data_IF_413571873597
#
_entry.id   IF_413571873597
#
_cell.length_a   1.000
_cell.length_b   1.000
_cell.length_c   1.000
_cell.angle_alpha   90.00
_cell.angle_beta   90.00
_cell.angle_gamma   90.00
#
_symmetry.space_group_name_H-M   'P 1'
#
loop_
_entity.id
_entity.type
_entity.pdbx_description
1 polymer ?
#
# COMPACT_ATOMS: atom_id res chain seq x y z
N UNK A 1 -11.82 -22.72 -3.76
CA UNK A 1 -13.09 -22.16 -3.96
C UNK A 1 -12.70 -21.18 -5.47
N UNK A 2 -13.64 -21.48 -6.77
CA UNK A 2 -13.54 -20.28 -7.32
C UNK A 2 -14.62 -19.20 -7.40
N UNK A 3 -14.17 -17.75 -7.07
CA UNK A 3 -14.50 -16.98 -6.88
C UNK A 3 -14.93 -16.09 -8.00
N UNK A 4 -16.42 -15.82 -8.34
CA UNK A 4 -16.77 -15.04 -9.52
C UNK A 4 -15.87 -13.48 -8.91
N UNK A 5 -14.71 -12.97 -10.34
CA UNK A 5 -14.74 -11.64 -9.59
C UNK A 5 -15.28 -10.32 -10.65
N UNK A 6 -15.66 -9.18 -10.01
CA UNK A 6 -16.05 -8.51 -10.51
C UNK A 6 -14.81 -6.92 -10.14
N UNK A 7 -14.43 -6.52 -11.16
CA UNK A 7 -13.53 -5.74 -10.88
C UNK A 7 -13.67 -4.28 -11.54
N UNK A 8 -12.91 -2.91 -10.89
CA UNK A 8 -13.92 -1.62 -11.53
C UNK A 8 -12.08 -0.70 -11.93
N UNK A 9 -12.16 -0.55 -13.21
CA UNK A 9 -11.19 0.57 -13.74
C UNK A 9 -11.81 2.00 -13.92
N UNK A 10 -11.35 3.26 -14.00
CA UNK A 10 -11.68 4.68 -14.52
C UNK A 10 -12.05 4.89 -15.81
N UNK A 11 -11.92 3.64 -16.81
CA UNK A 11 -12.24 3.85 -18.20
C UNK A 11 -11.67 2.17 -18.56
N UNK A 12 -12.62 1.66 -18.93
CA UNK A 12 -12.94 0.16 -19.76
C UNK A 12 -11.52 -0.22 -21.04
N UNK A 13 -11.50 0.90 -21.25
CA UNK A 13 -10.12 0.98 -22.21
C UNK A 13 -8.59 0.26 -21.49
N UNK A 14 -8.44 0.14 -20.04
CA UNK A 14 -8.05 -0.26 -19.14
C UNK A 14 -7.95 -1.42 -19.12
N UNK A 15 -9.40 -2.51 -19.65
CA UNK A 15 -9.45 -3.86 -19.37
C UNK A 15 -8.15 -4.90 -20.25
N UNK A 16 -7.65 -4.56 -21.01
CA UNK A 16 -7.18 -5.23 -21.75
C UNK A 16 -5.10 -5.12 -20.66
N UNK A 17 -4.71 -4.07 -20.70
CA UNK A 17 -3.87 -3.72 -19.57
C UNK A 17 -4.17 -4.51 -18.25
N UNK A 18 -5.14 -4.63 -17.42
CA UNK A 18 -5.09 -5.56 -16.60
C UNK A 18 -5.36 -6.95 -17.02
N UNK A 19 -5.69 -7.08 -17.77
CA UNK A 19 -5.60 -8.68 -18.82
C UNK A 19 -4.44 -8.81 -18.52
N UNK A 20 -3.71 -8.64 -19.47
CA UNK A 20 -1.90 -8.87 -19.74
C UNK A 20 -1.17 -8.78 -17.99
N UNK A 21 -1.55 -8.03 -17.32
CA UNK A 21 -1.23 -8.11 -15.95
C UNK A 21 -1.24 -9.25 -15.30
N UNK A 22 -2.73 -9.54 -15.16
CA UNK A 22 -3.17 -11.40 -14.50
C UNK A 22 -2.32 -12.31 -15.62
N UNK A 23 -2.23 -12.37 -17.00
CA UNK A 23 -1.48 -13.15 -17.30
C UNK A 23 -0.14 -13.40 -16.91
N UNK A 24 0.73 -12.33 -16.76
CA UNK A 24 2.51 -11.88 -16.34
C UNK A 24 2.11 -12.64 -15.14
N UNK A 25 0.78 -12.34 -13.54
CA UNK A 25 0.71 -12.82 -13.14
C UNK A 25 0.30 -15.06 -12.25
N UNK A 26 0.57 -15.44 -13.96
CA UNK A 26 -0.24 -16.62 -14.09
C UNK A 26 -1.86 -16.95 -14.23
N UNK A 27 -2.54 -16.06 -13.95
CA UNK A 27 -3.94 -15.93 -13.58
C UNK A 27 -4.18 -15.64 -14.95
N UNK A 28 -5.27 -17.11 -16.24
CA UNK A 28 -5.76 -17.01 -17.19
C UNK A 28 -7.24 -16.85 -16.78
N UNK A 29 -7.54 -15.69 -16.91
CA UNK A 29 -9.36 -15.24 -16.38
C UNK A 29 -9.78 -15.45 -17.61
N UNK A 30 -10.31 -17.23 -17.59
CA UNK A 30 -11.25 -17.31 -18.96
C UNK A 30 -12.73 -17.22 -18.61
N UNK A 31 -13.26 -16.44 -18.76
CA UNK A 31 -14.88 -16.08 -18.07
C UNK A 31 -15.42 -15.70 -16.30
N UNK A 32 -14.18 -15.64 -16.11
CA UNK A 32 -14.30 -15.49 -14.71
C UNK A 32 -14.67 -14.46 -13.64
N UNK A 33 -13.92 -12.97 -14.68
CA UNK A 33 -13.79 -11.86 -14.30
C UNK A 33 -14.63 -10.78 -15.35
N UNK A 34 -15.34 -9.85 -14.58
CA UNK A 34 -15.97 -8.95 -15.06
C UNK A 34 -15.08 -7.56 -14.98
N UNK A 35 -15.40 -6.31 -15.42
CA UNK A 35 -14.93 -5.13 -15.67
C UNK A 35 -16.07 -4.39 -15.22
N UNK A 36 -16.05 -3.02 -14.75
CA UNK A 36 -16.72 -2.14 -14.69
C UNK A 36 -16.07 -0.62 -14.70
N UNK A 37 -16.99 0.22 -15.11
CA UNK A 37 -16.66 1.56 -14.61
C UNK A 37 -17.25 2.17 -13.84
N UNK A 38 -15.70 2.29 -12.72
CA UNK A 38 -16.25 3.39 -11.34
C UNK A 38 -15.13 4.03 -11.11
N UNK A 39 -15.31 5.05 -10.14
CA UNK A 39 -14.77 6.10 -9.83
C UNK A 39 -14.81 6.59 -8.89
N UNK A 40 -13.51 6.55 -7.90
CA UNK A 40 -14.02 7.16 -6.44
C UNK A 40 -14.34 8.75 -6.11
N UNK A 41 -14.41 9.51 -7.67
CA UNK A 41 -14.63 10.58 -7.14
C UNK A 41 -16.36 10.98 -7.38
N UNK A 42 -16.72 10.00 -8.29
CA UNK A 42 -17.94 10.01 -8.76
C UNK A 42 -19.10 8.35 -8.30
N UNK A 43 -20.47 9.09 -7.99
CA UNK A 43 -21.40 8.04 -7.70
C UNK A 43 -21.64 7.07 -8.60
N UNK A 44 -21.39 7.50 -9.86
CA UNK A 44 -21.89 6.55 -10.86
C UNK A 44 -21.34 5.19 -10.83
N UNK A 45 -21.86 4.09 -11.35
CA UNK A 45 -21.47 3.01 -11.95
C UNK A 45 -20.99 1.84 -10.62
N UNK A 46 -20.76 2.49 -9.32
CA UNK A 46 -20.69 1.42 -7.68
C UNK A 46 -22.03 0.36 -7.93
N UNK A 47 -22.50 0.83 -8.30
CA UNK A 47 -24.70 0.16 -7.94
C UNK A 47 -24.40 -0.90 -8.82
N UNK A 48 -23.71 -1.17 -9.62
CA UNK A 48 -23.32 -1.92 -11.06
C UNK A 48 -22.58 -2.86 -10.53
N UNK A 49 -21.38 -2.12 -10.37
CA UNK A 49 -20.11 -2.79 -9.70
C UNK A 49 -20.18 -3.71 -8.69
N UNK A 50 -20.71 -3.35 -7.60
CA UNK A 50 -20.88 -4.07 -6.68
C UNK A 50 -22.44 -5.02 -6.43
N UNK A 51 -22.90 -5.13 -7.42
CA UNK A 51 -24.47 -5.82 -7.31
C UNK A 51 -24.13 -7.29 -7.48
N UNK A 52 -24.72 -7.93 -6.67
CA UNK A 52 -24.67 -9.67 -6.55
C UNK A 52 -23.44 -10.20 -6.16
N UNK A 53 -22.30 -9.13 -5.50
CA UNK A 53 -20.83 -9.42 -4.73
C UNK A 53 -21.68 -9.89 -3.24
N UNK A 54 -20.88 -10.89 -2.85
CA UNK A 54 -21.01 -11.13 -1.48
C UNK A 54 -20.04 -10.39 -0.72
N UNK A 55 -18.66 -10.03 -1.37
CA UNK A 55 -17.41 -9.61 -0.86
C UNK A 55 -17.14 -8.52 -1.53
N UNK A 56 -16.73 -7.26 -0.62
CA UNK A 56 -15.84 -6.20 -1.85
C UNK A 56 -14.64 -6.06 -1.11
N UNK A 57 -13.38 -6.46 -1.71
CA UNK A 57 -12.66 -5.65 -1.78
C UNK A 57 -12.18 -4.26 -2.33
N UNK A 58 -12.16 -3.10 -1.28
CA UNK A 58 -11.76 -1.82 -1.59
C UNK A 58 -9.86 -1.62 -1.25
N UNK A 59 -9.40 -1.84 -2.79
CA UNK A 59 -7.73 -1.58 -2.79
C UNK A 59 -7.89 -0.25 -3.31
N UNK A 60 -8.41 0.61 -3.83
CA UNK A 60 -8.33 1.33 -4.68
C UNK A 60 -8.30 2.93 -3.62
N UNK A 61 -7.35 3.75 -3.91
CA UNK A 61 -7.21 5.23 -3.00
C UNK A 61 -7.18 6.15 -3.90
N UNK A 62 -6.97 7.36 -3.64
CA UNK A 62 -6.49 8.31 -4.56
C UNK A 62 -5.05 8.16 -4.07
N UNK A 63 -4.14 8.54 -4.81
CA UNK A 63 -3.26 8.81 -4.82
C UNK A 63 -2.46 9.78 -5.90
N UNK A 64 -2.18 10.88 -6.00
CA UNK A 64 -1.86 11.77 -6.72
C UNK A 64 0.20 12.05 -7.17
N UNK A 65 0.19 11.94 -8.14
CA UNK A 65 1.28 11.49 -8.50
C UNK A 65 2.23 13.26 -8.25
N UNK A 66 1.50 14.31 -8.39
CA UNK A 66 2.63 15.53 -7.61
C UNK A 66 2.11 15.69 -5.98
N UNK A 67 2.76 16.44 -5.16
CA UNK A 67 2.12 17.04 -4.12
C UNK A 67 0.88 17.93 -4.11
N UNK A 68 0.28 17.72 -3.32
CA UNK A 68 -1.26 18.61 -3.07
C UNK A 68 -1.22 19.81 -2.66
N UNK A 69 -1.98 20.96 -3.26
CA UNK A 69 -1.79 22.37 -2.91
C UNK A 69 -2.19 22.17 -1.72
N UNK A 70 -3.32 21.46 -1.45
CA UNK A 70 -3.94 21.72 0.04
C UNK A 70 -4.32 20.47 0.20
N UNK A 71 -4.22 19.94 1.39
CA UNK A 71 -4.42 18.57 1.91
C UNK A 71 -5.67 17.93 1.94
N UNK A 72 -6.89 18.29 1.35
CA UNK A 72 -7.96 18.24 1.29
C UNK A 72 -8.09 17.82 0.12
N UNK A 73 -7.10 18.29 -0.79
CA UNK A 73 -7.10 17.72 -2.66
C UNK A 73 -6.84 16.02 -2.40
N UNK A 74 -6.25 15.85 -1.17
CA UNK A 74 -6.01 13.92 -0.77
C UNK A 74 -7.20 13.77 0.12
N UNK A 75 -7.04 14.36 1.17
CA UNK A 75 -8.29 13.99 2.55
C UNK A 75 -9.52 13.74 1.83
N UNK A 76 -10.20 14.58 0.99
CA UNK A 76 -11.79 14.64 0.98
C UNK A 76 -12.14 13.45 -0.02
N UNK A 77 -11.29 13.33 -1.42
CA UNK A 77 -11.17 12.35 -2.18
C UNK A 77 -11.20 10.86 -1.58
N UNK A 78 -10.25 10.93 -0.50
CA UNK A 78 -10.40 9.54 0.01
C UNK A 78 -10.65 8.77 0.93
N UNK A 79 -11.46 9.95 1.65
CA UNK A 79 -13.15 9.76 3.09
C UNK A 79 -14.13 9.57 1.91
N UNK A 80 -14.57 10.53 1.17
CA UNK A 80 -15.51 10.57 0.08
C UNK A 80 -16.01 8.98 -0.24
N UNK A 81 -14.59 8.48 -1.29
CA UNK A 81 -14.34 7.37 -2.36
C UNK A 81 -14.37 6.25 -1.42
N UNK A 82 -14.01 6.07 -0.23
CA UNK A 82 -13.90 5.33 1.25
C UNK A 82 -15.67 4.87 1.28
N UNK A 83 -16.41 5.91 1.42
CA UNK A 83 -17.89 6.02 2.04
C UNK A 83 -19.08 5.62 1.10
N UNK A 84 -18.74 6.17 -0.08
CA UNK A 84 -18.96 5.99 -1.68
C UNK A 84 -19.32 4.20 -1.80
N UNK A 85 -18.46 3.60 -1.68
CA UNK A 85 -18.04 2.30 -1.96
C UNK A 85 -18.82 1.98 -0.54
N UNK A 86 -18.49 2.06 0.67
CA UNK A 86 -19.48 1.48 1.67
C UNK A 86 -20.89 1.65 1.68
N UNK A 87 -21.17 2.73 1.34
CA UNK A 87 -23.12 3.21 0.98
C UNK A 87 -23.24 2.10 -0.27
N UNK A 88 -22.28 2.45 -1.53
CA UNK A 88 -23.03 1.12 -2.32
C UNK A 88 -23.35 -0.59 -2.07
N UNK A 89 -21.82 -0.67 -1.12
CA UNK A 89 -21.82 -1.85 -0.93
C UNK A 89 -23.15 -2.54 0.20
N UNK A 90 -23.35 -1.42 1.12
CA UNK A 90 -24.60 -1.94 1.88
C UNK A 90 -26.02 -1.97 0.98
N UNK A 91 -25.70 -1.02 0.30
CA UNK A 91 -27.39 -1.19 -0.45
C UNK A 91 -27.44 -2.44 -1.35
N UNK A 92 -26.31 -2.53 -1.92
CA UNK A 92 -26.15 -4.22 -2.55
C UNK A 92 -26.42 -5.33 -1.67
N UNK A 93 -26.47 -5.23 -0.59
CA UNK A 93 -26.63 -6.62 0.62
C UNK A 93 -25.39 -7.23 0.28
N UNK A 94 -24.11 -6.82 0.10
CA UNK A 94 -22.68 -7.37 0.58
C UNK A 94 -22.49 -7.87 1.66
N UNK A 95 -22.08 -8.81 2.04
CA UNK A 95 -21.68 -9.30 3.44
C UNK A 95 -20.79 -8.26 4.29
N UNK A 96 -19.68 -8.25 3.50
CA UNK A 96 -18.29 -7.67 4.06
C UNK A 96 -17.79 -7.07 3.47
N UNK A 97 -17.35 -5.75 3.58
CA UNK A 97 -15.97 -4.87 2.92
C UNK A 97 -14.71 -4.91 4.06
N UNK A 98 -13.84 -5.24 2.88
CA UNK A 98 -12.03 -5.12 3.43
C UNK A 98 -11.51 -3.88 2.85
N UNK A 99 -11.33 -3.19 3.42
CA UNK A 99 -10.63 -1.49 3.08
C UNK A 99 -9.53 -1.52 3.25
N UNK A 100 -8.76 -1.12 2.14
CA UNK A 100 -7.42 -1.52 2.47
C UNK A 100 -6.84 0.12 2.84
N UNK A 101 -6.54 0.09 4.31
CA UNK A 101 -6.11 1.05 4.91
C UNK A 101 -4.24 1.76 4.45
N UNK A 102 -3.75 1.96 6.15
CA UNK A 102 -2.47 2.15 5.69
C UNK A 102 -1.56 2.28 6.83
N UNK A 103 -0.54 1.45 7.17
CA UNK A 103 0.38 2.08 8.44
C UNK A 103 0.21 3.66 8.72
N UNK A 104 0.14 4.37 8.04
CA UNK A 104 0.13 5.71 7.62
C UNK A 104 -1.31 5.91 8.28
N UNK A 105 -2.62 5.12 8.85
CA UNK A 105 -3.28 5.47 9.38
C UNK A 105 -2.85 5.50 11.57
N UNK A 106 -2.14 4.31 11.73
CA UNK A 106 -1.26 4.29 12.77
C UNK A 106 -0.53 4.94 13.55
N UNK A 107 0.71 4.99 12.90
CA UNK A 107 2.27 4.98 13.27
C UNK A 107 3.06 6.32 13.15
N UNK A 108 1.65 7.50 12.95
CA UNK A 108 2.41 8.92 12.53
C UNK A 108 2.03 9.90 13.77
N UNK A 109 2.26 11.24 14.05
CA UNK A 109 2.32 12.11 15.10
C UNK A 109 2.03 12.23 15.98
N UNK A 110 3.16 10.88 16.85
CA UNK A 110 3.40 10.45 18.12
C UNK A 110 4.52 10.74 18.25
N UNK A 111 5.07 11.07 19.82
CA UNK A 111 6.49 10.85 20.42
C UNK A 111 7.16 9.43 19.94
N UNK A 112 8.05 9.08 19.85
CA UNK A 112 9.10 8.40 19.98
C UNK A 112 8.75 7.25 20.96
N UNK A 113 8.45 6.04 20.61
CA UNK A 113 7.99 4.62 21.48
C UNK A 113 8.79 3.67 21.35
N UNK A 114 9.21 2.70 22.75
CA UNK A 114 10.00 1.53 22.45
C UNK A 114 9.42 0.91 22.12
N UNK A 115 7.70 0.37 22.43
CA UNK A 115 6.88 -0.66 21.63
C UNK A 115 6.66 -0.60 20.28
N UNK A 116 6.88 -1.87 19.55
CA UNK A 116 6.58 -1.75 18.24
C UNK A 116 4.44 -1.27 18.08
N UNK A 117 4.10 -0.81 17.44
CA UNK A 117 3.13 0.19 16.50
C UNK A 117 1.79 -1.44 16.52
N UNK A 118 0.99 -1.16 17.02
CA UNK A 118 -0.16 -2.24 16.62
C UNK A 118 -1.45 -1.77 16.00
N UNK A 119 -2.79 -2.72 16.25
CA UNK A 119 -4.16 -2.64 15.42
C UNK A 119 -4.77 -1.27 16.94
N UNK A 120 -4.11 -1.15 17.73
CA UNK A 120 -5.17 0.00 18.50
C UNK A 120 -4.54 1.44 18.43
N UNK A 121 -3.46 1.65 17.85
CA UNK A 121 -2.68 2.58 18.16
C UNK A 121 -3.29 3.12 16.57
N UNK A 122 -3.40 4.82 16.57
CA UNK A 122 -4.22 5.92 15.99
C UNK A 122 -3.18 6.93 15.57
N UNK A 123 -2.59 7.37 14.27
CA UNK A 123 -2.10 8.44 13.61
C UNK A 123 -2.81 9.64 14.53
N UNK A 124 -2.19 10.53 14.98
CA UNK A 124 -2.35 12.14 15.30
C UNK A 124 -2.31 12.55 14.54
N UNK A 125 -3.63 13.43 13.34
CA UNK A 125 -3.49 14.21 12.24
C UNK A 125 -2.78 15.36 12.11
N UNK A 126 -3.52 15.51 13.57
CA UNK A 126 -2.99 16.85 13.94
C UNK A 126 -1.38 17.03 14.91
N UNK A 127 -0.63 16.18 14.58
CA UNK A 127 0.74 15.76 15.26
C UNK A 127 1.56 16.33 14.23
N UNK A 128 2.59 17.23 14.83
CA UNK A 128 3.85 18.22 14.57
C UNK A 128 4.20 16.90 12.84
N UNK A 129 4.14 18.02 11.95
CA UNK A 129 5.11 16.96 10.85
C UNK A 129 4.47 15.38 10.11
N UNK A 130 3.24 15.75 10.38
CA UNK A 130 1.99 14.60 9.91
C UNK A 130 2.05 14.73 8.18
N UNK A 131 2.23 14.17 7.43
CA UNK A 131 2.23 14.42 5.95
C UNK A 131 0.29 14.51 5.22
N UNK A 132 0.56 14.82 4.42
CA UNK A 132 -0.84 14.96 3.86
C UNK A 132 -1.70 13.99 3.80
N UNK A 133 -1.00 12.76 3.13
CA UNK A 133 -1.11 11.18 2.84
C UNK A 133 -1.31 10.58 4.22
N UNK A 134 -0.81 10.71 5.40
CA UNK A 134 -1.05 9.80 6.44
C UNK A 134 -2.40 10.68 7.22
N UNK A 135 -2.74 11.87 6.94
CA UNK A 135 -4.16 12.65 7.43
C UNK A 135 -5.23 12.06 6.43
N UNK A 136 -5.10 11.85 5.22
CA UNK A 136 -5.82 11.48 4.74
C UNK A 136 -6.35 10.25 4.67
N UNK A 137 -5.34 9.18 5.00
CA UNK A 137 -5.91 7.78 5.16
C UNK A 137 -6.32 7.71 6.95
N UNK A 138 -5.66 8.48 7.74
CA UNK A 138 -6.25 7.94 9.05
C UNK A 138 -8.25 8.46 8.63
N UNK A 139 -7.98 10.08 8.45
CA UNK A 139 -9.70 10.38 8.19
C UNK A 139 -10.42 9.48 7.33
N UNK A 140 -10.32 9.23 6.52
CA UNK A 140 -10.73 8.24 5.68
C UNK A 140 -11.12 6.95 6.43
N UNK A 141 -9.95 6.28 6.75
CA UNK A 141 -10.50 4.80 7.81
C UNK A 141 -11.69 5.09 8.92
N UNK A 142 -11.09 6.18 9.61
CA UNK A 142 -11.83 6.55 11.23
C UNK A 142 -13.77 6.48 10.42
N UNK A 143 -13.67 7.25 8.93
CA UNK A 143 -15.32 7.60 8.92
C UNK A 143 -15.42 6.14 8.16
N UNK A 144 -14.63 5.53 7.35
CA UNK A 144 -15.15 4.04 7.36
C UNK A 144 -15.83 3.16 8.78
N UNK A 145 -15.15 3.46 10.01
CA UNK A 145 -15.29 2.80 11.12
C UNK A 145 -16.95 3.81 11.54
N UNK A 146 -17.09 4.66 11.59
CA UNK A 146 -18.00 5.95 12.01
C UNK A 146 -19.00 5.08 11.24
N UNK A 147 -18.91 4.90 9.46
CA UNK A 147 -20.20 4.74 8.98
C UNK A 147 -20.58 3.21 9.32
N UNK A 148 -20.00 2.40 9.58
CA UNK A 148 -19.87 0.90 10.38
C UNK A 148 -20.63 1.14 11.93
N UNK A 149 -20.39 2.12 12.41
CA UNK A 149 -20.90 1.97 13.81
C UNK A 149 -22.01 2.48 13.64
N UNK A 150 -22.96 3.41 12.34
CA UNK A 150 -24.40 3.31 12.71
C UNK A 150 -24.97 3.15 11.46
N UNK A 151 -24.24 1.75 11.10
CA UNK A 151 -25.09 0.42 10.02
C UNK A 151 -25.81 -0.35 10.78
N UNK A 152 -26.92 -0.57 10.49
CA UNK A 152 -28.05 -1.13 10.70
C UNK A 152 -28.73 -2.24 9.99
N UNK A 153 -27.66 -2.41 8.60
CA UNK A 153 -28.55 -3.24 7.60
C UNK A 153 -27.31 -4.62 7.55
N UNK A 154 -26.67 -4.85 8.22
CA UNK A 154 -25.99 -5.82 8.79
C UNK A 154 -24.11 -5.68 7.98
N UNK A 155 -24.76 -4.08 7.45
CA UNK A 155 -22.76 -4.55 6.65
C UNK A 155 -21.42 -4.98 7.49
N UNK A 156 -20.39 -6.04 7.45
CA UNK A 156 -19.22 -5.85 7.96
C UNK A 156 -18.26 -5.21 7.32
N UNK A 157 -17.56 -4.75 8.61
CA UNK A 157 -16.55 -4.42 7.82
C UNK A 157 -14.97 -4.82 8.46
N UNK A 158 -13.95 -4.87 7.55
CA UNK A 158 -12.74 -5.10 8.08
C UNK A 158 -11.52 -4.14 7.29
N UNK A 159 -10.49 -4.10 8.63
CA UNK A 159 -9.12 -3.21 7.45
C UNK A 159 -8.30 -3.73 7.68
N UNK A 160 -7.62 -3.51 6.43
CA UNK A 160 -5.86 -3.83 6.45
C UNK A 160 -5.23 -3.15 6.41
N UNK A 161 -4.26 -2.79 7.35
CA UNK A 161 -3.05 -1.54 7.41
C UNK A 161 -1.53 -2.43 7.25
N UNK A 162 -1.16 -1.93 5.26
CA UNK A 162 -0.06 -2.37 5.03
C UNK A 162 0.84 -1.10 5.13
N UNK A 163 1.93 -1.53 5.42
CA UNK A 163 2.65 -0.78 5.57
C UNK A 163 3.71 -0.63 3.81
N UNK A 164 5.32 -0.04 3.74
CA UNK A 164 5.57 -0.18 2.12
C UNK A 164 5.37 -1.69 1.60
N UNK A 165 4.70 -1.56 0.43
CA UNK A 165 4.34 -3.08 -0.14
C UNK A 165 5.32 -2.82 -1.36
N UNK A 166 6.03 -4.19 -1.19
CA UNK A 166 7.08 -4.66 -2.05
C UNK A 166 6.36 -6.09 -2.71
N UNK A 167 6.93 -6.79 -3.88
CA UNK A 167 7.36 -7.78 -4.25
C UNK A 167 7.34 -7.57 -5.74
N UNK A 168 6.53 -9.06 -6.29
CA UNK A 168 7.12 -8.93 -7.73
C UNK A 168 5.74 -7.68 -8.72
N UNK A 169 6.26 -7.44 -9.49
CA UNK A 169 5.60 -5.94 -10.30
C UNK A 169 4.89 -7.29 -11.69
N UNK A 170 3.87 -6.95 -12.40
CA UNK A 170 2.80 -7.47 -13.33
C UNK A 170 2.73 -6.33 -14.59
N UNK A 171 3.33 -5.41 -14.57
CA UNK A 171 3.71 -4.75 -15.59
C UNK A 171 4.13 -3.26 -15.06
N UNK A 172 4.42 -1.99 -16.25
CA UNK A 172 4.89 -0.76 -15.87
C UNK A 172 4.36 -0.15 -14.79
N UNK A 173 2.88 -0.28 -14.95
CA UNK A 173 2.03 0.32 -13.65
C UNK A 173 1.97 -0.03 -12.12
N UNK A 174 3.12 0.35 -11.64
CA UNK A 174 3.45 -0.17 -9.96
C UNK A 174 3.14 1.08 -8.92
N UNK A 175 3.38 0.34 -8.03
CA UNK A 175 3.49 2.04 -6.44
C UNK A 175 4.75 2.37 -6.48
N UNK A 176 4.26 3.30 -5.49
CA UNK A 176 5.95 4.49 -5.28
C UNK A 176 6.55 3.53 -4.42
N UNK A 177 6.18 2.73 -3.65
CA UNK A 177 7.07 1.40 -3.10
C UNK A 177 8.33 0.92 -3.76
N UNK A 178 7.30 0.71 -4.83
CA UNK A 178 8.76 -0.18 -6.01
C UNK A 178 9.87 1.07 -6.67
N UNK A 179 9.02 2.03 -6.44
CA UNK A 179 10.01 3.42 -7.46
C UNK A 179 10.96 3.52 -6.14
N UNK A 180 11.06 2.99 -5.32
CA UNK A 180 12.49 2.94 -4.10
C UNK A 180 13.84 1.72 -4.39
N UNK A 181 13.07 0.69 -4.96
CA UNK A 181 13.61 -0.24 -5.64
C UNK A 181 14.68 -0.12 -7.01
N UNK A 182 13.73 0.39 -7.76
CA UNK A 182 14.03 0.79 -9.22
C UNK A 182 15.14 2.19 -8.89
N UNK A 183 14.46 2.93 -8.25
CA UNK A 183 15.85 4.30 -8.29
C UNK A 183 16.93 3.73 -7.41
N UNK A 184 17.10 2.76 -7.03
CA UNK A 184 18.48 2.03 -5.88
C UNK A 184 18.81 1.37 -7.02
N UNK A 185 18.45 0.64 -8.01
CA UNK A 185 18.78 -0.62 -9.19
C UNK A 185 19.11 0.47 -10.06
N UNK A 186 18.98 1.50 -10.71
CA UNK A 186 19.04 2.29 -11.27
C UNK A 186 20.51 3.10 -11.23
N UNK A 187 20.74 3.36 -10.13
CA UNK A 187 21.86 4.21 -9.57
C UNK A 187 21.33 6.13 -9.37
N UNK A 188 19.82 5.92 -9.48
CA UNK A 188 19.48 7.32 -9.21
C UNK A 188 19.29 8.38 -7.91
N UNK A 189 19.53 6.95 -7.18
CA UNK A 189 19.65 7.99 -5.51
C UNK A 189 21.33 8.03 -5.15
N UNK A 190 21.87 8.79 -4.60
CA UNK A 190 23.35 9.31 -4.63
C UNK A 190 23.88 8.98 -3.47
N UNK A 191 23.44 8.33 -2.85
CA UNK A 191 23.52 7.64 -1.18
C UNK A 191 22.18 7.64 -0.76
N UNK A 192 22.34 6.57 0.77
CA UNK A 192 21.57 6.34 1.68
C UNK A 192 20.66 6.91 3.01
N UNK A 193 19.61 7.65 2.78
CA UNK A 193 19.38 8.80 3.47
C UNK A 193 18.82 7.51 5.18
N UNK A 194 19.51 7.87 6.30
CA UNK A 194 18.74 7.44 7.79
C UNK A 194 17.48 7.29 7.78
N UNK A 195 16.50 6.32 6.85
CA UNK A 195 15.12 5.92 7.03
C UNK A 195 14.80 4.78 7.46
N UNK A 196 14.04 4.27 7.53
CA UNK A 196 13.62 3.05 8.31
C UNK A 196 11.95 2.96 8.23
N UNK A 197 11.88 1.84 7.55
CA UNK A 197 10.47 1.43 7.41
C UNK A 197 10.10 -0.09 7.40
N UNK A 198 8.90 0.08 7.42
CA UNK A 198 7.84 -1.63 7.60
C UNK A 198 7.92 -2.49 5.71
N UNK A 199 8.26 -3.13 5.58
CA UNK A 199 7.54 -3.73 4.37
C UNK A 199 7.25 -5.17 4.87
N UNK A 200 6.17 -5.52 3.19
CA UNK A 200 5.36 -6.37 3.30
C UNK A 200 5.15 -7.04 1.52
N UNK A 201 4.99 -7.98 1.07
CA UNK A 201 4.76 -8.44 -0.41
C UNK A 201 3.53 -8.75 0.01
N UNK A 202 3.37 -7.96 -1.62
CA UNK A 202 2.16 -7.66 -2.30
C UNK A 202 1.16 -8.96 -2.23
N UNK A 203 1.87 -10.45 -2.25
CA UNK A 203 1.26 -11.62 -2.38
C UNK A 203 0.64 -11.55 -0.86
N UNK A 204 1.49 -11.44 0.04
CA UNK A 204 0.89 -11.74 1.36
C UNK A 204 -0.19 -10.34 1.96
N UNK A 205 0.15 -8.89 1.62
CA UNK A 205 -1.67 -8.18 1.44
C UNK A 205 -2.32 -8.81 0.95
N UNK A 206 -2.36 -9.45 -0.78
CA UNK A 206 -3.10 -10.07 -1.11
C UNK A 206 -3.91 -11.54 0.05
N UNK A 207 -3.35 -12.22 0.10
CA UNK A 207 -3.95 -12.93 0.99
C UNK A 207 -4.20 -12.61 2.64
N UNK A 208 -4.11 -11.92 3.28
CA UNK A 208 -4.56 -11.13 4.44
C UNK A 208 -5.84 -10.87 3.84
N UNK A 209 -6.03 -10.32 2.85
CA UNK A 209 -7.26 -9.37 2.40
C UNK A 209 -8.41 -10.63 2.06
N UNK A 210 -7.86 -11.47 1.91
CA UNK A 210 -8.95 -12.95 1.14
C UNK A 210 -8.79 -13.40 2.92
N UNK A 211 -7.76 -13.79 3.46
CA UNK A 211 -8.66 -14.30 4.74
C UNK A 211 -9.23 -12.87 5.69
N UNK A 212 -9.42 -11.75 5.68
CA UNK A 212 -9.96 -10.98 6.15
C UNK A 212 -11.64 -11.13 5.97
N UNK A 213 -11.46 -11.45 4.51
CA UNK A 213 -13.06 -11.23 3.72
C UNK A 213 -13.27 -12.55 4.41
N UNK A 214 -13.03 -13.86 4.75
CA UNK A 214 -13.66 -14.68 4.81
C UNK A 214 -13.77 -15.10 6.46
N UNK A 215 -12.45 -14.94 6.99
CA UNK A 215 -12.99 -15.41 8.44
C UNK A 215 -13.82 -14.51 9.36
N UNK A 216 -14.60 -15.54 10.42
CA UNK A 216 -15.57 -14.77 10.94
C UNK A 216 -15.11 -13.69 12.29
N UNK A 217 -14.00 -13.86 12.52
CA UNK A 217 -13.17 -13.24 13.33
C UNK A 217 -13.00 -11.67 12.78
N UNK A 218 -12.64 -11.55 11.55
CA UNK A 218 -12.36 -10.63 11.22
C UNK A 218 -13.27 -9.72 11.24
N UNK A 219 -14.71 -10.06 11.56
CA UNK A 219 -15.61 -8.53 11.57
C UNK A 219 -14.69 -7.82 12.66
N UNK A 220 -15.23 -6.27 12.32
CA UNK A 220 -14.57 -5.10 12.90
C UNK A 220 -13.58 -5.02 13.70
N UNK A 221 -12.82 -5.48 12.81
CA UNK A 221 -11.10 -5.88 13.10
C UNK A 221 -10.26 -4.55 11.90
N UNK A 222 -9.00 -4.72 12.42
CA UNK A 222 -8.11 -4.08 11.95
C UNK A 222 -6.80 -4.97 11.69
N UNK A 223 -6.18 -5.19 11.04
CA UNK A 223 -5.06 -6.13 10.47
C UNK A 223 -3.78 -5.15 10.02
N UNK A 224 -2.62 -5.24 11.29
CA UNK A 224 -1.49 -5.16 10.50
C UNK A 224 -0.76 -5.93 9.30
N UNK A 225 -0.32 -5.35 8.28
CA UNK A 225 0.44 -5.97 7.42
C UNK A 225 1.58 -5.83 7.56
N UNK A 226 2.95 -6.68 8.28
CA UNK A 226 3.75 -6.25 8.18
C UNK A 226 4.73 -7.29 8.20
N UNK A 227 5.68 -7.64 7.54
CA UNK A 227 6.95 -8.85 7.67
C UNK A 227 8.02 -8.66 8.46
N UNK A 228 8.05 -8.63 9.79
CA UNK A 228 9.55 -8.70 10.80
C UNK A 228 9.36 -7.40 10.82
N UNK A 229 10.65 -6.82 11.42
CA UNK A 229 11.30 -5.62 11.56
C UNK A 229 11.48 -4.64 10.64
N UNK A 230 10.99 -3.16 10.88
CA UNK A 230 11.47 -2.25 9.93
C UNK A 230 12.83 -2.32 9.57
N UNK A 231 13.46 -2.32 8.12
CA UNK A 231 14.36 -1.93 7.67
C UNK A 231 14.88 -0.57 7.04
N UNK A 232 15.95 -0.47 7.41
CA UNK A 232 17.00 0.94 7.13
C UNK A 232 17.48 0.19 5.46
N UNK A 233 17.64 2.12 4.74
CA UNK A 233 18.12 2.01 3.27
C UNK A 233 18.82 1.05 3.12
N UNK A 234 19.68 0.65 4.54
CA UNK A 234 21.07 0.06 3.74
C UNK A 234 20.87 -1.40 3.74
N UNK A 235 20.09 -1.58 4.93
CA UNK A 235 19.68 -3.31 5.02
C UNK A 235 19.09 -3.54 3.10
N UNK A 236 18.21 -2.85 2.66
CA UNK A 236 17.50 -2.91 1.67
C UNK A 236 18.72 -2.92 0.48
N UNK A 237 19.58 -1.84 0.02
CA UNK A 237 20.93 -1.75 -0.21
C UNK A 237 21.65 -2.73 -0.07
N UNK A 238 22.12 -3.44 1.28
CA UNK A 238 22.57 -4.92 1.01
C UNK A 238 22.25 -6.12 0.55
N UNK A 239 20.55 -5.76 0.74
CA UNK A 239 19.90 -6.86 0.43
C UNK A 239 19.73 -7.07 -1.08
N UNK A 240 20.21 -6.19 -1.73
CA UNK A 240 19.88 -5.91 -3.14
C UNK A 240 21.15 -5.94 -4.17
N UNK A 241 22.80 -5.64 -3.27
CA UNK A 241 23.81 -6.35 -3.57
C UNK A 241 23.76 -7.98 -3.71
N UNK A 242 23.77 -8.34 -2.37
CA UNK A 242 24.13 -9.61 -1.84
C UNK A 242 23.90 -10.71 -2.49
N UNK A 243 22.40 -10.40 -2.87
CA UNK A 243 22.15 -11.17 -3.56
C UNK A 243 21.88 -11.33 -5.35
N UNK A 244 21.74 -9.52 -6.10
CA UNK A 244 21.80 -9.89 -7.27
C UNK A 244 23.35 -9.52 -8.00
N UNK A 245 24.19 -9.21 -7.40
CA UNK A 245 25.64 -9.23 -8.10
C UNK A 245 26.07 -8.06 -8.56
N UNK A 246 26.23 -8.19 -9.62
CA UNK A 246 26.48 -7.67 -11.47
C UNK A 246 25.57 -6.34 -11.52
N UNK A 247 23.96 -6.92 -11.78
CA UNK A 247 22.63 -6.47 -11.65
C UNK A 247 22.69 -5.25 -10.96
N UNK A 248 23.01 -5.58 -9.16
CA UNK A 248 22.83 -4.67 -8.61
C UNK A 248 24.56 -3.13 -8.17
N UNK A 249 25.14 -3.32 -9.23
CA UNK A 249 26.12 -2.48 -9.25
C UNK A 249 26.09 -1.24 -8.94
N UNK A 250 24.93 -0.45 -9.58
CA UNK A 250 24.82 1.11 -9.38
C UNK A 250 23.86 1.16 -7.87
N UNK A 251 23.51 0.22 -7.19
CA UNK A 251 23.21 0.69 -5.57
C UNK A 251 23.91 1.06 -4.73
N UNK A 252 24.28 2.14 -4.33
CA UNK A 252 24.60 2.96 -3.61
C UNK A 252 24.82 2.05 -2.04
N UNK A 253 25.98 2.47 -1.41
CA UNK A 253 26.17 1.53 -0.21
C UNK A 253 26.80 2.50 1.00
N UNK A 254 27.29 4.15 0.39
CA UNK A 254 27.56 5.03 1.25
C UNK A 254 26.00 5.78 2.06
N UNK A 255 25.90 5.76 3.43
CA UNK A 255 25.15 6.64 4.12
C UNK A 255 25.40 8.27 3.76
N UNK A 256 24.33 8.30 3.56
CA UNK A 256 24.27 9.97 3.54
C UNK A 256 23.75 11.12 4.86
N UNK A 257 25.15 11.69 5.14
CA UNK A 257 25.09 12.78 6.60
C UNK A 257 23.81 13.48 6.39
N UNK A 258 23.09 13.98 7.29
CA UNK A 258 21.52 13.80 7.51
C UNK A 258 21.34 15.79 7.38
N UNK A 259 22.67 16.23 6.80
CA UNK A 259 23.23 17.95 6.87
C UNK A 259 22.67 17.97 5.13
N UNK A 260 23.25 16.75 4.42
CA UNK A 260 23.39 16.86 3.39
C UNK A 260 21.71 17.16 2.73
N UNK A 261 21.06 15.90 3.19
CA UNK A 261 19.34 15.55 3.48
C UNK A 261 18.85 16.74 3.55
N UNK A 262 18.74 17.56 4.50
CA UNK A 262 18.74 18.98 5.09
C UNK A 262 18.62 20.05 3.68
N UNK A 263 19.90 20.04 3.51
CA UNK A 263 20.36 21.07 2.54
C UNK A 263 19.92 21.00 1.50
N UNK A 264 20.03 19.53 0.77
CA UNK A 264 18.81 19.17 -0.65
C UNK A 264 17.39 19.46 -0.49
N UNK A 265 16.54 19.15 0.75
CA UNK A 265 15.42 19.15 1.09
C UNK A 265 15.27 21.01 0.57
N UNK A 266 16.07 22.03 0.62
CA UNK A 266 15.47 23.17 0.29
C UNK A 266 15.28 23.38 -0.99
N UNK A 267 15.59 22.73 -2.03
CA UNK A 267 15.56 22.75 -3.39
C UNK A 267 14.36 21.47 -3.99
N UNK A 268 14.07 20.31 -3.30
CA UNK A 268 13.38 19.37 -3.62
C UNK A 268 12.55 19.02 -2.81
N UNK A 269 11.01 19.28 -3.01
CA UNK A 269 9.98 19.03 -2.23
C UNK A 269 9.60 17.85 -1.76
N UNK A 270 10.01 16.81 -2.67
CA UNK A 270 10.11 15.01 -2.11
C UNK A 270 10.91 14.57 -1.42
N UNK A 271 12.28 15.51 -0.88
CA UNK A 271 12.98 15.39 -0.02
C UNK A 271 12.53 15.87 1.43
N UNK A 272 12.06 17.32 1.30
CA UNK A 272 11.40 17.88 2.15
C UNK A 272 10.01 16.96 3.26
N UNK A 273 9.81 16.01 2.12
CA UNK A 273 8.49 15.19 3.01
C UNK A 273 9.37 14.05 4.01
N UNK A 274 10.21 13.76 3.53
CA UNK A 274 10.82 12.68 4.17
C UNK A 274 12.07 13.31 5.98
N UNK A 275 12.23 14.54 5.30
CA UNK A 275 12.85 14.98 6.62
C UNK A 275 11.90 14.79 7.83
N UNK A 276 11.02 14.62 8.71
CA UNK A 276 10.27 14.34 9.81
C UNK A 276 10.79 12.73 10.11
N UNK A 277 10.65 12.24 9.42
CA UNK A 277 11.08 10.65 9.58
C UNK A 277 12.86 10.29 9.48
N UNK A 278 13.12 11.07 8.81
CA UNK A 278 14.85 11.41 9.28
C UNK A 278 15.61 10.85 10.65
N UNK A 279 16.50 9.63 10.35
CA UNK A 279 16.73 9.63 11.73
C UNK A 279 15.74 8.15 12.68
N UNK A 280 14.76 8.68 12.24
CA UNK A 280 14.08 7.88 13.13
C UNK A 280 13.77 6.50 13.05
N UNK A 281 13.80 5.29 14.17
CA UNK A 281 13.22 4.10 14.28
C UNK A 281 12.00 3.84 14.73
N UNK A 282 11.23 2.89 14.03
CA UNK A 282 10.29 2.50 14.44
C UNK A 282 9.74 1.49 14.20
N UNK A 283 8.82 0.06 14.53
CA UNK A 283 8.83 -0.95 14.49
C UNK A 283 7.00 -1.01 14.80
N UNK A 284 6.66 -2.27 13.97
CA UNK A 284 5.02 -2.12 13.99
C UNK A 284 4.93 -4.08 14.30
N UNK A 285 3.88 -4.17 14.50
CA UNK A 285 3.39 -6.07 14.80
C UNK A 285 2.15 -6.20 14.17
N UNK A 286 2.08 -7.68 13.18
CA UNK A 286 1.42 -8.55 12.68
C UNK A 286 0.69 -9.17 13.52
N UNK A 287 1.40 -9.55 14.82
CA UNK A 287 0.78 -10.30 15.60
C UNK A 287 -0.35 -11.00 15.90
N UNK A 288 -1.44 -9.87 15.72
CA UNK A 288 -2.79 -10.04 15.46
C UNK A 288 -3.24 -10.29 13.89
N UNK A 289 -2.99 -10.49 12.77
CA UNK A 289 -3.11 -11.11 11.70
C UNK A 289 -2.47 -12.75 11.93
N UNK A 290 -1.08 -12.69 12.28
CA UNK A 290 -0.60 -13.93 12.45
C UNK A 290 -1.52 -15.08 13.67
N UNK A 291 -2.05 -14.43 14.68
CA UNK A 291 -2.84 -14.94 15.94
C UNK A 291 -4.21 -15.26 15.32
N UNK A 292 -5.30 -14.50 14.95
CA UNK A 292 -6.31 -14.51 14.32
C UNK A 292 -6.45 -15.13 13.17
N UNK A 293 -5.52 -14.50 12.17
CA UNK A 293 -6.20 -15.39 10.78
C UNK A 293 -5.12 -16.37 10.08
N UNK A 294 -4.08 -16.68 11.08
CA UNK A 294 -3.01 -17.56 10.46
C UNK A 294 -2.20 -17.24 9.57
N UNK A 295 -2.08 -16.20 9.33
CA UNK A 295 -1.58 -14.76 8.25
C UNK A 295 -0.04 -15.99 8.31
N UNK A 296 0.55 -15.62 7.49
CA UNK A 296 2.11 -15.87 7.57
C UNK A 296 3.24 -15.25 6.06
N UNK A 297 3.61 -14.20 6.78
CA UNK A 297 4.06 -13.54 5.86
C UNK A 297 5.66 -13.96 5.22
N UNK A 298 5.96 -13.73 4.10
CA UNK A 298 7.25 -13.77 3.64
C UNK A 298 7.97 -12.69 4.30
N UNK A 299 9.91 -13.32 4.22
CA UNK A 299 10.26 -12.17 4.85
C UNK A 299 11.03 -11.06 4.05
N UNK A 300 11.12 -9.81 4.29
CA UNK A 300 11.35 -8.66 3.58
C UNK A 300 12.38 -9.18 3.11
N UNK A 301 13.33 -9.35 2.81
CA UNK A 301 14.47 -10.13 1.98
C UNK A 301 13.99 -10.27 0.62
N UNK A 302 12.99 -11.67 0.24
CA UNK A 302 12.62 -12.07 -0.39
C UNK A 302 11.64 -11.14 -1.41
N UNK A 303 10.71 -10.39 -0.27
CA UNK A 303 9.84 -9.51 -0.84
C UNK A 303 10.70 -7.94 -1.91
N UNK A 304 12.03 -7.51 -1.58
CA UNK A 304 12.84 -6.57 -1.76
C UNK A 304 13.71 -7.28 -2.98
N UNK A 305 14.01 -8.69 -3.01
CA UNK A 305 14.36 -10.10 -4.08
C UNK A 305 13.32 -10.08 -5.42
N UNK A 306 12.18 -10.30 -4.87
CA UNK A 306 11.22 -10.52 -6.00
C UNK A 306 10.80 -9.33 -6.41
N UNK A 307 10.89 -8.42 -6.19
CA UNK A 307 10.71 -6.67 -6.78
C UNK A 307 11.61 -6.42 -7.40
N UNK A 308 12.86 -6.49 -6.95
CA UNK A 308 14.11 -6.53 -8.41
C UNK A 308 14.15 -7.29 -9.57
N UNK A 309 14.26 -8.80 -8.90
CA UNK A 309 14.06 -9.65 -10.18
C UNK A 309 12.41 -9.64 -11.62
N UNK A 310 11.42 -9.09 -10.75
CA UNK A 310 10.76 -8.14 -11.51
C UNK A 310 10.88 -7.29 -12.51
N UNK A 311 11.65 -6.37 -11.92
CA UNK A 311 11.33 -5.15 -12.51
C UNK A 311 12.85 -5.67 -13.80
N UNK A 312 14.05 -6.55 -13.21
CA UNK A 312 14.86 -6.84 -14.54
C UNK A 312 13.87 -7.69 -15.61
N UNK A 313 13.34 -8.50 -15.22
CA UNK A 313 12.48 -9.30 -16.31
C UNK A 313 11.67 -8.87 -17.04
N UNK A 314 10.68 -7.35 -16.42
CA UNK A 314 9.83 -6.67 -17.40
C UNK A 314 10.70 -5.91 -17.80
N UNK A 315 11.76 -5.47 -18.14
CA UNK A 315 12.85 -4.26 -18.73
C UNK A 315 12.39 -3.10 -18.35
N UNK A 316 12.21 -3.41 -16.91
CA UNK A 316 11.51 -1.87 -16.24
C UNK A 316 12.89 -0.81 -15.71
N UNK A 317 13.74 -1.29 -15.94
CA UNK A 317 15.40 -0.64 -15.07
C UNK A 317 15.81 0.48 -16.28
N UNK A 318 16.42 1.21 -16.65
CA UNK A 318 17.31 1.86 -16.77
C UNK A 318 18.36 1.29 -17.79
N UNK A 319 18.29 1.61 -19.13
CA UNK A 319 19.16 0.12 -19.89
C UNK A 319 20.93 0.98 -19.48
N UNK A 320 21.78 0.31 -19.09
CA UNK A 320 22.57 1.09 -18.83
C UNK A 320 23.69 1.20 -20.12
N UNK A 321 23.58 0.84 -21.07
CA UNK A 321 23.55 0.23 -22.49
C UNK A 321 23.64 1.84 -23.25
N UNK A 322 22.42 2.60 -22.89
CA UNK A 322 22.23 4.10 -23.85
C UNK A 322 22.68 5.27 -23.39
N UNK A 323 23.74 5.37 -22.44
CA UNK A 323 24.35 6.48 -22.04
C UNK A 323 26.05 5.71 -22.42
#
# INVERSE_FOLDING_TARGET
>A
MLFRSRTTVRNLKREPDVRAMLKVGGCESDGGLSFFAADLESDAGWSQAVGGCDYVLHVASPFPETLPRHEDELIVPAREGALRVLRASRDAGVKRVVLTSSFAAIGYGHPPQAEPYNEGDWTDPEGEGVAAYAKSKTLAERAAWDFIDHETRGLQLSVVNPVAVFGPVLGPDYSTSILLVQRLMDGAVPGLPRLCFGSVDVRDVADLHIRAMTHFDANGERFLAVAGNFMSMQDIAKVLKDHLGEAARKVPTRQLPDSLVRLASLWDPAIKQILPELGKQKNASSYKAIRVLGWKPRSNEESIIATAESLIRLGLLKDSRKN
#
